data_IF_484673514194
#
_entry.id   IF_484673514194
#
_cell.length_a   1.000
_cell.length_b   1.000
_cell.length_c   1.000
_cell.angle_alpha   90.00
_cell.angle_beta   90.00
_cell.angle_gamma   90.00
#
_symmetry.space_group_name_H-M   'P 1'
#
loop_
_entity.id
_entity.type
_entity.pdbx_description
1 polymer ?
#
# COMPACT_ATOMS: atom_id res chain seq x y z
N UNK A 1 -10.43 -6.78 8.28
CA UNK A 1 -9.06 -6.77 8.09
C UNK A 1 -8.08 -7.39 8.94
N UNK A 2 -7.01 -8.10 8.38
CA UNK A 2 -5.89 -8.79 9.23
C UNK A 2 -4.77 -7.62 9.25
N UNK A 3 -4.21 -8.07 10.76
CA UNK A 3 -3.13 -6.90 11.04
C UNK A 3 -2.24 -7.90 11.52
N UNK A 4 -0.59 -7.34 11.03
CA UNK A 4 0.17 -8.17 11.28
C UNK A 4 1.71 -7.86 11.96
N UNK A 5 2.61 -7.60 12.58
CA UNK A 5 2.93 -7.16 13.51
C UNK A 5 4.30 -6.97 12.61
N UNK A 6 5.28 -5.59 13.44
CA UNK A 6 6.82 -5.40 12.58
C UNK A 6 7.42 -6.67 12.34
N UNK A 7 7.38 -7.71 13.37
CA UNK A 7 8.42 -9.16 13.67
C UNK A 7 7.87 -10.19 12.87
N UNK A 8 6.61 -10.16 12.47
CA UNK A 8 5.84 -10.80 11.29
C UNK A 8 6.37 -10.50 10.00
N UNK A 9 6.55 -8.97 9.32
CA UNK A 9 6.38 -8.91 8.31
C UNK A 9 7.65 -8.98 7.84
N UNK A 10 8.92 -8.58 9.17
CA UNK A 10 10.22 -9.07 8.78
C UNK A 10 10.89 -10.45 8.44
N UNK A 11 10.00 -10.98 9.34
CA UNK A 11 9.83 -12.67 9.25
C UNK A 11 9.53 -12.96 7.23
N UNK A 12 8.51 -12.36 7.24
CA UNK A 12 8.19 -12.81 5.77
C UNK A 12 9.15 -12.15 4.70
N UNK A 13 9.33 -11.02 4.85
CA UNK A 13 10.38 -10.42 3.54
C UNK A 13 11.54 -11.04 4.03
N UNK A 14 12.08 -12.50 4.89
CA UNK A 14 13.25 -13.27 4.88
C UNK A 14 12.68 -14.74 3.94
N UNK A 15 11.60 -14.81 3.51
CA UNK A 15 10.80 -16.22 3.03
C UNK A 15 11.15 -16.52 1.50
N UNK A 16 11.24 -17.42 1.19
CA UNK A 16 11.40 -17.81 -0.10
C UNK A 16 10.07 -17.21 -1.17
N UNK A 17 8.91 -16.54 -0.49
CA UNK A 17 7.52 -15.69 -1.20
C UNK A 17 7.63 -14.52 -0.35
N UNK A 18 8.03 -13.81 -0.58
CA UNK A 18 8.24 -12.35 0.27
C UNK A 18 6.66 -11.55 0.08
N UNK A 19 6.23 -10.70 0.84
CA UNK A 19 4.68 -10.11 0.31
C UNK A 19 5.12 -9.16 -0.45
N UNK A 20 4.39 -8.24 -1.58
CA UNK A 20 4.64 -6.87 -1.89
C UNK A 20 3.49 -6.29 -0.59
N UNK A 21 4.81 -5.19 -0.34
CA UNK A 21 5.10 -3.90 0.70
C UNK A 21 4.39 -2.46 0.35
N UNK A 22 4.07 -2.23 0.18
CA UNK A 22 2.74 -1.04 0.24
C UNK A 22 2.99 0.59 1.16
N UNK A 23 4.08 1.53 0.66
CA UNK A 23 3.95 2.55 1.72
C UNK A 23 3.14 3.16 1.09
N UNK A 24 2.04 4.14 1.81
CA UNK A 24 1.28 4.69 1.22
C UNK A 24 0.69 5.65 2.23
N UNK A 25 2.25 6.39 2.89
CA UNK A 25 2.14 7.38 3.64
C UNK A 25 1.38 8.88 3.10
N UNK A 26 0.31 9.40 3.84
CA UNK A 26 0.00 10.62 3.03
C UNK A 26 -0.82 11.39 4.37
N UNK A 27 -0.61 13.16 4.13
CA UNK A 27 -0.84 13.35 5.53
C UNK A 27 -1.24 14.99 4.49
N UNK A 28 -2.21 15.86 5.57
CA UNK A 28 -2.79 16.90 4.98
C UNK A 28 -1.87 18.27 5.15
N UNK A 29 -0.99 17.68 5.60
CA UNK A 29 0.52 19.02 5.48
C UNK A 29 1.15 18.77 4.36
N UNK A 30 1.07 17.49 4.43
CA UNK A 30 2.58 17.24 3.28
C UNK A 30 1.51 15.66 2.50
N UNK A 31 0.89 16.39 1.34
CA UNK A 31 -0.21 15.15 0.80
C UNK A 31 1.26 14.20 -0.27
N UNK A 32 2.02 14.68 -0.73
CA UNK A 32 3.05 14.05 -1.46
C UNK A 32 4.27 13.14 -0.38
N UNK A 33 4.06 11.85 0.09
CA UNK A 33 4.95 11.13 1.00
C UNK A 33 6.05 10.71 0.75
N UNK A 34 6.86 11.12 -0.70
CA UNK A 34 7.51 10.23 -1.49
C UNK A 34 9.14 10.42 -1.29
N UNK A 35 9.05 11.87 -0.86
CA UNK A 35 10.44 12.63 0.01
C UNK A 35 10.39 11.79 1.32
N UNK A 36 10.08 11.77 2.13
CA UNK A 36 9.80 11.32 3.52
C UNK A 36 10.10 9.65 3.26
N UNK A 37 9.18 9.06 1.88
CA UNK A 37 9.71 7.44 1.95
C UNK A 37 10.81 7.51 1.68
N UNK A 38 11.66 8.52 0.56
CA UNK A 38 13.38 8.31 0.34
C UNK A 38 13.93 8.34 1.58
N UNK A 39 13.40 9.32 2.96
CA UNK A 39 14.73 9.18 4.24
C UNK A 39 14.13 7.71 4.93
N UNK A 40 13.44 6.90 4.65
CA UNK A 40 13.27 5.52 5.13
C UNK A 40 11.80 4.89 5.28
N UNK A 41 11.86 3.72 5.02
CA UNK A 41 10.81 2.62 4.97
C UNK A 41 11.06 1.77 5.10
N UNK A 42 10.20 0.66 5.17
CA UNK A 42 10.36 -1.16 5.25
C UNK A 42 10.70 -1.45 3.81
N UNK A 43 11.85 -2.18 4.09
CA UNK A 43 12.75 -2.81 3.20
C UNK A 43 11.73 -3.15 1.80
N UNK A 44 12.52 -3.31 0.48
CA UNK A 44 11.59 -3.34 -0.81
C UNK A 44 10.12 -2.94 -1.08
N UNK A 45 9.61 -1.86 0.06
CA UNK A 45 8.57 -1.18 -0.40
C UNK A 45 8.43 -0.62 -1.40
N UNK A 46 7.30 -0.41 -1.88
CA UNK A 46 6.78 0.81 -2.97
C UNK A 46 6.17 1.60 -2.45
N UNK A 47 6.47 3.49 -2.62
CA UNK A 47 5.30 4.10 -3.06
C UNK A 47 4.14 4.52 -3.38
N UNK A 48 3.02 4.48 -2.85
CA UNK A 48 1.79 4.75 -3.36
C UNK A 48 1.47 5.96 -3.12
N UNK A 49 0.94 6.39 -4.41
CA UNK A 49 0.03 7.99 -3.57
C UNK A 49 -1.50 7.83 -3.41
N UNK A 50 -1.73 8.46 -2.84
CA UNK A 50 -2.82 8.63 -1.93
C UNK A 50 -3.65 9.19 -2.95
N UNK A 51 -3.27 10.60 -4.02
CA UNK A 51 -3.78 11.45 -4.17
C UNK A 51 -3.82 10.56 -5.68
N UNK A 52 -3.05 10.23 -6.60
CA UNK A 52 -2.63 9.60 -7.89
C UNK A 52 -2.68 8.40 -8.21
N UNK A 53 -2.55 7.28 -7.23
CA UNK A 53 -2.89 6.02 -7.65
C UNK A 53 -4.26 5.12 -6.77
N UNK A 54 -4.40 6.04 -5.61
CA UNK A 54 -5.52 5.53 -4.78
C UNK A 54 -6.84 6.18 -5.24
N UNK A 55 -6.90 7.36 -6.50
CA UNK A 55 -8.12 7.75 -6.27
C UNK A 55 -8.12 8.70 -7.91
N UNK A 56 -8.80 8.94 -8.23
CA UNK A 56 -8.95 10.20 -9.18
C UNK A 56 -9.19 11.48 -8.97
N UNK A 57 -8.63 12.17 -10.07
CA UNK A 57 -8.93 13.57 -9.72
C UNK A 57 -10.79 13.89 -10.35
N UNK A 58 -11.08 14.65 -9.27
CA UNK A 58 -12.87 14.52 -9.29
C UNK A 58 -12.89 15.93 -9.50
N UNK A 59 -14.48 16.76 -9.53
CA UNK A 59 -14.87 17.60 -9.26
C UNK A 59 -15.32 17.33 -6.93
N UNK A 60 -14.95 19.00 -6.62
CA UNK A 60 -14.76 19.30 -5.42
C UNK A 60 -16.18 18.35 -4.70
N UNK A 61 -17.17 18.35 -5.31
CA UNK A 61 -18.56 17.41 -4.78
C UNK A 61 -18.07 15.91 -5.06
N UNK A 62 -17.28 15.17 -5.75
CA UNK A 62 -17.07 13.84 -5.04
C UNK A 62 -15.84 13.32 -4.02
N UNK A 63 -15.95 14.17 -2.86
CA UNK A 63 -15.15 13.99 -2.38
C UNK A 63 -13.84 14.55 -2.61
N UNK A 64 -12.52 14.63 -1.16
CA UNK A 64 -11.14 14.57 -1.49
C UNK A 64 -10.44 13.60 -1.71
N UNK A 65 -10.83 12.31 -2.02
CA UNK A 65 -10.18 10.90 -2.95
C UNK A 65 -11.00 10.50 -3.28
N UNK A 66 -11.82 10.41 -4.27
CA UNK A 66 -12.79 9.89 -4.98
C UNK A 66 -12.20 8.79 -5.89
N UNK A 67 -13.27 7.67 -5.70
CA UNK A 67 -12.71 6.15 -6.18
C UNK A 67 -11.48 6.27 -7.79
N UNK A 68 -10.72 5.68 -7.60
CA UNK A 68 -10.34 5.17 -8.92
C UNK A 68 -10.99 4.42 -9.92
N UNK A 69 -10.30 5.03 -11.19
CA UNK A 69 -11.30 3.91 -12.72
C UNK A 69 -10.37 2.56 -12.32
N UNK A 70 -11.18 1.45 -12.40
CA UNK A 70 -10.90 0.27 -12.05
C UNK A 70 -9.62 -0.14 -13.42
N UNK A 71 -9.94 0.19 -14.34
CA UNK A 71 -8.62 -0.12 -15.27
C UNK A 71 -7.25 0.52 -14.92
N UNK A 72 -6.96 1.55 -14.51
CA UNK A 72 -6.22 2.25 -14.43
C UNK A 72 -5.74 2.04 -12.79
N UNK A 73 -6.55 1.83 -11.89
CA UNK A 73 -6.21 1.15 -10.74
C UNK A 73 -5.67 -0.25 -10.81
N UNK A 74 -6.15 -1.44 -11.63
CA UNK A 74 -5.31 -2.66 -12.10
C UNK A 74 -4.35 -2.24 -12.85
N UNK A 75 -4.06 -1.17 -13.62
CA UNK A 75 -2.48 -0.64 -14.02
C UNK A 75 -1.46 -0.40 -12.80
N UNK A 76 -1.93 0.57 -12.41
CA UNK A 76 -1.30 1.03 -10.82
C UNK A 76 -1.09 -0.46 -10.12
N UNK A 77 -1.99 -0.94 -9.68
CA UNK A 77 -1.12 -2.62 -8.83
C UNK A 77 -0.45 -3.07 -9.63
N UNK A 78 -0.21 -3.48 -11.08
CA UNK A 78 0.65 -3.86 -11.73
C UNK A 78 1.89 -3.58 -11.64
N UNK A 79 1.77 -1.79 -11.52
CA UNK A 79 3.54 -1.64 -11.52
C UNK A 79 3.82 -1.30 -10.13
N UNK A 80 2.93 -2.04 -8.80
CA UNK A 80 3.94 -2.10 -7.74
C UNK A 80 4.37 -3.42 -7.53
N UNK A 81 4.49 -3.82 -8.64
CA UNK A 81 4.33 -5.85 -9.01
C UNK A 81 3.57 -6.47 -8.38
N UNK A 82 2.42 -6.47 -8.25
CA UNK A 82 1.33 -7.22 -7.35
C UNK A 82 1.03 -8.50 -8.62
N UNK A 83 1.22 -9.42 -8.16
CA UNK A 83 0.66 -10.70 -9.10
C UNK A 83 0.07 -11.40 -8.89
N UNK A 84 -0.97 -12.12 -9.42
CA UNK A 84 -2.58 -13.05 -9.08
C UNK A 84 -2.33 -13.94 -8.20
N UNK A 85 -2.81 -14.36 -6.64
CA UNK A 85 -2.52 -14.56 -5.74
C UNK A 85 -1.40 -14.30 -4.42
N UNK A 86 -0.56 -13.23 -4.68
CA UNK A 86 -0.11 -12.63 -3.83
C UNK A 86 -0.38 -12.04 -3.01
N UNK A 87 -0.18 -11.70 -1.57
CA UNK A 87 0.07 -11.73 -0.13
C UNK A 87 0.37 -10.14 0.06
N UNK A 88 -0.56 -9.06 -0.05
CA UNK A 88 -0.04 -7.59 -0.11
C UNK A 88 -0.28 -7.19 1.43
N UNK A 89 0.90 -6.20 1.31
CA UNK A 89 0.75 -5.71 3.36
C UNK A 89 0.96 -4.01 2.92
N UNK A 90 -0.20 -3.46 3.52
CA UNK A 90 0.11 -1.80 3.62
C UNK A 90 -0.06 -0.85 5.00
N UNK A 91 0.95 -0.01 4.69
CA UNK A 91 0.86 0.77 5.53
C UNK A 91 1.57 2.19 6.00
N UNK A 92 0.81 3.07 6.90
CA UNK A 92 1.17 4.45 7.05
C UNK A 92 2.09 4.91 7.99
N UNK A 93 2.50 6.41 8.23
CA UNK A 93 3.34 6.59 8.97
C UNK A 93 2.52 7.23 9.97
N UNK A 94 1.00 7.83 10.33
CA UNK A 94 0.47 8.53 10.75
C UNK A 94 -0.78 7.74 11.49
N UNK A 95 -2.37 8.40 10.94
CA UNK A 95 -3.55 8.01 11.24
C UNK A 95 -4.36 6.84 10.61
N UNK A 96 -2.96 5.90 10.16
CA UNK A 96 -3.88 4.68 9.28
C UNK A 96 -5.23 4.75 8.65
N UNK A 97 -4.87 6.44 7.69
CA UNK A 97 -6.29 6.12 7.00
C UNK A 97 -6.11 6.22 6.00
N UNK A 98 -4.91 6.23 4.99
CA UNK A 98 -4.33 5.99 3.73
C UNK A 98 -4.12 4.34 3.61
N UNK A 99 -3.63 3.86 5.15
CA UNK A 99 -2.96 2.54 4.82
C UNK A 99 -4.79 1.54 4.70
N UNK A 100 -5.74 1.98 5.17
CA UNK A 100 -7.38 1.37 5.15
C UNK A 100 -8.01 1.56 4.12
N UNK A 101 -7.41 2.81 3.44
CA UNK A 101 -7.91 3.38 2.21
C UNK A 101 -7.50 1.99 0.99
N UNK A 102 -6.08 2.30 0.88
CA UNK A 102 -5.35 0.70 0.16
C UNK A 102 -6.21 -0.53 0.38
N UNK A 103 -5.94 -1.01 1.36
CA UNK A 103 -6.70 -2.08 1.99
C UNK A 103 -8.02 -2.11 2.17
N UNK A 104 -9.04 -1.36 1.77
CA UNK A 104 -10.06 -1.40 1.49
C UNK A 104 -10.42 -1.59 -0.64
N UNK A 105 -9.57 -1.01 -0.86
CA UNK A 105 -10.00 -1.30 -2.52
C UNK A 105 -9.34 -2.12 -3.14
N UNK A 106 -8.00 -2.56 -2.84
CA UNK A 106 -7.34 -3.91 -2.80
C UNK A 106 -8.45 -5.22 -2.71
N UNK A 107 -8.32 -5.20 -1.78
CA UNK A 107 -9.46 -6.39 -1.11
C UNK A 107 -11.04 -6.46 -1.60
N UNK A 108 -11.53 -5.14 -1.74
CA UNK A 108 -12.73 -5.28 -2.67
C UNK A 108 -12.66 -5.56 -4.01
N UNK A 109 -11.37 -5.47 -4.73
CA UNK A 109 -10.55 -6.35 -5.96
C UNK A 109 -10.35 -7.09 -5.35
N UNK A 110 -10.47 -8.04 -4.86
CA UNK A 110 -9.86 -9.17 -4.68
C UNK A 110 -8.84 -10.07 -3.91
N UNK A 111 -7.80 -9.28 -3.91
CA UNK A 111 -6.26 -9.03 -3.18
C UNK A 111 -6.77 -9.90 -2.15
N UNK A 112 -5.27 -10.53 -1.28
CA UNK A 112 -4.98 -10.73 0.02
C UNK A 112 -4.15 -9.96 0.95
N UNK A 113 -4.82 -9.18 1.12
CA UNK A 113 -4.60 -7.76 1.72
C UNK A 113 -4.41 -7.87 3.73
N UNK A 114 -3.34 -7.71 3.78
CA UNK A 114 -3.08 -7.49 5.60
C UNK A 114 -2.29 -5.74 5.68
N UNK A 115 -2.21 -5.40 7.07
CA UNK A 115 -2.21 -4.03 7.54
C UNK A 115 -1.25 -4.49 9.13
N UNK A 116 0.40 -3.67 8.34
CA UNK A 116 1.05 -3.35 9.08
C UNK A 116 0.48 -2.65 10.51
N UNK A 117 0.69 -3.48 11.31
CA UNK A 117 -0.04 -2.98 13.15
C UNK A 117 1.16 -2.20 14.14
N UNK A 118 0.57 -1.03 13.72
CA UNK A 118 1.21 0.45 14.32
C UNK A 118 1.74 1.16 13.32
N UNK A 119 1.99 0.37 12.17
CA UNK A 119 2.42 1.18 10.49
C UNK A 119 4.23 1.65 10.65
N UNK A 120 4.82 2.59 10.29
CA UNK A 120 6.13 2.68 10.09
C UNK A 120 6.58 3.45 11.27
N UNK A 121 6.10 3.53 12.89
CA UNK A 121 6.29 3.95 13.65
C UNK A 121 6.61 3.10 14.55
N UNK A 122 5.95 1.57 14.63
CA UNK A 122 6.26 0.29 15.26
C UNK A 122 7.27 -0.29 14.83
N UNK A 123 7.12 -0.31 13.38
CA UNK A 123 8.48 -0.62 12.56
C UNK A 123 9.56 -0.53 13.09
N UNK A 124 10.09 1.25 13.33
CA UNK A 124 11.18 1.46 13.55
C UNK A 124 11.37 1.25 15.19
N UNK A 125 10.20 1.29 16.16
CA UNK A 125 10.64 1.49 17.73
C UNK A 125 11.28 -0.23 17.85
N UNK A 126 10.74 -0.97 17.03
CA UNK A 126 11.72 -2.99 16.92
C UNK A 126 12.60 -2.95 16.88
N UNK A 127 13.57 -1.44 16.27
CA UNK A 127 15.00 -1.49 15.65
C UNK A 127 15.15 -2.22 14.14
N UNK A 128 14.07 -2.76 13.58
CA UNK A 128 13.98 -3.21 12.32
C UNK A 128 14.61 -2.62 11.34
N UNK A 129 15.16 -2.85 10.16
CA UNK A 129 16.26 -2.36 9.09
C UNK A 129 15.30 -1.26 8.31
N UNK A 130 15.59 -0.06 8.29
CA UNK A 130 14.88 0.60 6.66
C UNK A 130 15.77 1.06 5.75
N UNK A 131 15.08 0.71 5.43
CA UNK A 131 16.00 1.39 3.49
C UNK A 131 15.53 2.96 3.35
N UNK A 132 16.52 3.27 2.31
CA UNK A 132 16.30 4.79 1.86
C UNK A 132 16.33 4.97 0.49
N UNK A 133 16.58 6.01 0.39
CA UNK A 133 16.10 6.19 -1.55
C UNK A 133 14.49 6.36 -2.29
N UNK A 134 14.58 6.35 -3.38
CA UNK A 134 13.42 6.30 -4.16
C UNK A 134 12.99 4.81 -4.43
N UNK A 135 11.53 4.67 -4.74
CA UNK A 135 11.14 3.26 -5.08
C UNK A 135 11.94 2.61 -6.64
N UNK A 136 12.56 1.74 -5.81
CA UNK A 136 13.23 0.71 -6.92
C UNK A 136 11.94 -0.02 -7.44
N UNK A 137 11.58 0.38 -8.33
CA UNK A 137 10.28 0.07 -9.52
C UNK A 137 10.64 -2.22 -9.76
N UNK A 138 9.44 -2.72 -9.61
CA UNK A 138 9.63 -4.07 -9.54
C UNK A 138 9.22 -4.39 -11.10
N UNK A 139 9.23 -5.35 -11.53
CA UNK A 139 9.10 -5.58 -12.64
C UNK A 139 7.74 -5.84 -12.54
N UNK A 140 6.84 -5.53 -13.83
CA UNK A 140 5.50 -5.06 -13.72
C UNK A 140 4.78 -6.50 -13.30
N UNK A 141 3.99 -6.48 -12.28
CA UNK A 141 2.78 -7.55 -12.10
C UNK A 141 1.84 -7.82 -13.32
N UNK A 142 1.07 -9.10 -12.87
CA UNK A 142 0.21 -9.74 -13.92
C UNK A 142 -1.38 -9.60 -12.97
N UNK A 143 -1.46 -9.25 -12.25
CA UNK A 143 -2.67 -8.79 -11.05
C UNK A 143 -4.29 -9.21 -11.58
N UNK A 144 -4.77 -9.32 -12.00
CA UNK A 144 -6.56 -9.19 -12.68
C UNK A 144 -7.53 -8.51 -11.06
N UNK A 145 -7.74 -7.55 -11.33
CA UNK A 145 -8.52 -6.95 -10.15
C UNK A 145 -10.10 -7.13 -10.48
N UNK A 146 -11.00 -7.12 -9.47
CA UNK A 146 -12.28 -7.64 -10.01
C UNK A 146 -13.16 -6.73 -8.77
N UNK A 147 -12.90 -5.60 -8.72
CA UNK A 147 -13.89 -4.59 -7.92
C UNK A 147 -15.40 -5.08 -7.37
N UNK A 148 -15.72 -4.44 -6.54
CA UNK A 148 -17.33 -4.97 -6.16
C UNK A 148 -17.59 -5.99 -5.41
N UNK A 149 -16.63 -6.94 -4.70
CA UNK A 149 -16.53 -8.03 -3.67
C UNK A 149 -16.59 -7.37 -2.64
N UNK A 150 -16.77 -6.71 -1.82
CA UNK A 150 -17.13 -6.54 -0.57
C UNK A 150 -18.52 -5.74 -0.35
N UNK A 151 -18.74 -4.91 -1.35
CA UNK A 151 -20.22 -4.85 -1.65
C UNK A 151 -21.18 -5.79 -1.81
N UNK A 152 -21.50 -7.31 -2.06
CA UNK A 152 -21.56 -8.08 -2.35
C UNK A 152 -22.29 -9.11 -0.52
N UNK A 153 -21.92 -8.77 -0.16
CA UNK A 153 -22.35 -9.41 1.25
C UNK A 153 -23.53 -9.43 2.31
#
# INVERSE_FOLDING_TARGET
MTLLIPHELDALLRSDDPPVVLDVRWRLDAPDGSEAFAEGHVPSAQYVSLDDDLSRHGEPTDGRHPLPDPESFQEAARRWGIHDGDTVVVYDDSSSFAAARAWWLLTDAGVDVRVLDGGLSAWRDTGLPLERGASSPPEPGDVTLAPGRLARR
#
